data_IF_107113638439
#
_entry.id   IF_107113638439
#
_cell.length_a   1.000
_cell.length_b   1.000
_cell.length_c   1.000
_cell.angle_alpha   90.00
_cell.angle_beta   90.00
_cell.angle_gamma   90.00
#
_symmetry.space_group_name_H-M   'P 1'
#
loop_
_entity.id
_entity.type
_entity.pdbx_description
1 polymer ?
#
# COMPACT_ATOMS: atom_id res chain seq x y z
N UNK A 1 1.93 26.28 12.52
CA UNK A 1 1.30 25.23 12.67
C UNK A 1 2.32 24.39 13.11
N UNK A 2 2.45 23.28 14.11
CA UNK A 2 2.84 22.21 14.66
C UNK A 2 2.18 20.92 14.31
N UNK A 3 3.43 19.69 14.02
CA UNK A 3 2.74 18.37 14.52
C UNK A 3 2.82 18.30 15.57
N UNK A 4 1.75 17.80 15.85
CA UNK A 4 1.57 17.01 17.37
C UNK A 4 1.53 15.66 16.89
N UNK A 5 2.04 14.89 18.29
CA UNK A 5 1.51 13.88 18.72
C UNK A 5 0.25 13.09 18.88
N UNK A 6 -0.30 11.59 19.13
CA UNK A 6 -1.62 11.07 19.28
C UNK A 6 -1.63 11.68 20.92
N UNK A 7 -0.71 11.49 21.94
CA UNK A 7 -0.86 11.98 23.14
C UNK A 7 -0.61 13.32 23.78
N UNK A 8 -0.32 14.20 22.66
CA UNK A 8 -0.43 15.68 22.90
C UNK A 8 -1.55 16.03 22.47
N UNK A 9 -2.32 15.67 21.35
CA UNK A 9 -3.58 15.93 20.62
C UNK A 9 -4.83 15.22 21.27
N UNK A 10 -4.86 14.28 22.14
CA UNK A 10 -5.79 13.52 23.35
C UNK A 10 -5.27 14.31 24.53
N UNK A 11 -4.16 15.15 25.37
CA UNK A 11 -4.30 15.39 26.52
C UNK A 11 -4.55 17.44 26.08
N UNK A 12 -4.92 17.62 25.22
CA UNK A 12 -5.42 18.77 24.84
C UNK A 12 -7.22 18.63 24.67
N UNK A 13 -7.53 17.66 24.27
CA UNK A 13 -8.79 17.44 24.17
C UNK A 13 -9.53 17.42 25.73
N UNK A 14 -8.51 16.39 26.64
CA UNK A 14 -9.04 16.32 27.83
C UNK A 14 -9.03 17.39 28.89
N UNK A 15 -7.91 18.34 28.63
CA UNK A 15 -8.32 19.87 29.08
C UNK A 15 -9.02 20.42 29.18
N UNK A 16 -10.20 20.40 27.62
CA UNK A 16 -10.72 21.20 27.09
C UNK A 16 -12.58 20.38 27.36
N UNK A 17 -12.59 19.22 27.47
CA UNK A 17 -13.69 18.59 28.35
C UNK A 17 -13.49 17.78 29.19
N UNK A 18 -12.64 18.50 30.20
CA UNK A 18 -12.33 18.03 31.56
C UNK A 18 -13.29 17.62 32.25
N UNK A 19 -14.31 18.74 32.44
CA UNK A 19 -15.52 18.66 33.37
C UNK A 19 -16.69 18.21 32.88
N UNK A 20 -16.83 17.62 31.51
CA UNK A 20 -17.88 17.47 30.55
C UNK A 20 -17.78 15.93 30.68
N UNK A 21 -18.83 15.39 31.31
CA UNK A 21 -19.11 14.33 32.01
C UNK A 21 -20.09 13.19 30.89
N UNK A 22 -20.57 14.27 30.00
CA UNK A 22 -21.63 13.90 28.94
C UNK A 22 -21.41 12.63 28.11
N UNK A 23 -22.70 12.06 28.15
CA UNK A 23 -22.49 10.98 26.68
C UNK A 23 -21.50 11.68 25.63
N UNK A 24 -22.12 12.52 24.99
CA UNK A 24 -21.08 13.08 23.78
C UNK A 24 -19.68 13.13 23.75
N UNK A 25 -19.84 13.84 24.67
CA UNK A 25 -18.12 14.50 25.14
C UNK A 25 -17.54 13.06 25.16
N UNK A 26 -17.89 11.85 26.03
CA UNK A 26 -17.28 10.32 26.00
C UNK A 26 -16.84 10.18 24.77
N UNK A 27 -18.28 10.20 23.73
CA UNK A 27 -18.49 9.40 22.22
C UNK A 27 -17.28 10.14 21.34
N UNK A 28 -17.35 11.64 21.59
CA UNK A 28 -16.37 12.34 20.96
C UNK A 28 -14.59 12.19 21.11
N UNK A 29 -13.85 11.75 22.36
CA UNK A 29 -13.45 11.27 22.93
C UNK A 29 -12.82 10.23 21.80
N UNK A 30 -13.82 9.26 22.56
CA UNK A 30 -13.53 7.83 21.55
C UNK A 30 -13.02 7.85 20.05
N UNK A 31 -14.60 8.10 19.62
CA UNK A 31 -14.60 8.37 18.04
C UNK A 31 -13.16 9.10 17.78
N UNK A 32 -12.49 9.73 18.50
CA UNK A 32 -11.07 10.60 17.91
C UNK A 32 -9.63 9.52 18.43
N UNK A 33 -9.72 8.72 19.64
CA UNK A 33 -9.04 7.89 20.16
C UNK A 33 -8.90 6.72 18.95
N UNK A 34 -9.67 6.24 18.55
CA UNK A 34 -10.07 5.11 17.40
C UNK A 34 -9.91 5.65 16.06
N UNK A 35 -10.14 6.64 15.36
CA UNK A 35 -9.55 6.87 14.17
C UNK A 35 -8.16 7.26 14.06
N UNK A 36 -7.76 7.69 15.81
CA UNK A 36 -6.02 7.78 15.73
C UNK A 36 -5.63 6.37 15.92
N UNK A 37 -5.81 5.89 16.12
CA UNK A 37 -5.79 4.40 16.01
C UNK A 37 -5.70 3.45 14.46
N UNK A 38 -7.20 3.76 14.03
CA UNK A 38 -6.88 3.16 13.09
C UNK A 38 -5.89 3.36 12.16
N UNK A 39 -5.85 4.88 11.80
CA UNK A 39 -4.78 5.72 11.16
C UNK A 39 -3.45 4.92 11.01
N UNK A 40 -3.13 5.14 12.63
CA UNK A 40 -1.49 4.45 12.74
C UNK A 40 -1.83 3.16 12.31
N UNK A 41 -2.73 2.23 12.48
CA UNK A 41 -2.43 0.79 12.06
C UNK A 41 -2.52 0.70 10.59
N UNK A 42 -3.30 1.42 9.69
CA UNK A 42 -3.54 1.31 8.34
C UNK A 42 -2.10 1.97 7.78
N UNK A 43 -1.50 2.85 8.37
CA UNK A 43 -0.01 3.72 8.15
C UNK A 43 0.99 2.77 8.47
N UNK A 44 0.94 1.55 9.62
CA UNK A 44 1.93 0.75 9.98
C UNK A 44 1.61 -0.70 9.12
N UNK A 45 1.05 -0.60 7.81
CA UNK A 45 1.15 -1.19 6.83
C UNK A 45 -0.19 -2.55 7.12
N UNK A 46 -0.88 -1.99 8.28
CA UNK A 46 -2.33 -3.11 8.93
C UNK A 46 -1.85 -4.58 8.93
N UNK A 47 -0.79 -4.82 9.88
CA UNK A 47 0.09 -6.32 9.88
C UNK A 47 0.36 -6.63 8.85
N UNK A 48 0.62 -5.75 7.58
CA UNK A 48 0.91 -6.38 6.43
C UNK A 48 2.68 -6.24 6.48
N UNK A 49 3.38 -7.00 6.41
CA UNK A 49 4.85 -6.30 6.18
C UNK A 49 4.89 -6.31 4.73
N UNK A 50 5.15 -5.33 3.91
CA UNK A 50 5.00 -4.91 2.98
C UNK A 50 6.29 -4.96 2.41
N UNK A 51 7.24 -4.55 2.98
CA UNK A 51 9.02 -4.63 2.53
C UNK A 51 8.98 -6.38 2.32
N UNK A 52 8.60 -7.54 3.49
CA UNK A 52 8.40 -8.51 3.48
C UNK A 52 7.86 -8.98 1.86
N UNK A 53 6.59 -8.90 1.58
CA UNK A 53 5.69 -9.26 0.21
C UNK A 53 6.66 -8.74 -0.73
N UNK A 54 7.14 -7.23 -0.62
CA UNK A 54 7.95 -7.11 -2.01
C UNK A 54 9.18 -7.93 -1.93
N UNK A 55 9.66 -8.42 -1.13
CA UNK A 55 11.19 -9.35 -0.96
C UNK A 55 10.41 -11.07 -1.62
N UNK A 56 9.34 -11.36 -0.94
CA UNK A 56 8.99 -12.48 -1.51
C UNK A 56 8.52 -12.66 -3.00
N UNK A 57 7.54 -11.54 -3.45
CA UNK A 57 7.26 -11.55 -4.96
C UNK A 57 8.81 -11.13 -5.86
N UNK A 58 9.87 -10.17 -5.74
CA UNK A 58 11.04 -10.23 -6.14
C UNK A 58 11.63 -11.40 -6.54
N UNK A 59 12.08 -12.51 -5.30
CA UNK A 59 12.67 -13.82 -5.29
C UNK A 59 11.86 -14.83 -6.08
N UNK A 60 10.25 -14.75 -5.89
CA UNK A 60 9.57 -15.76 -7.03
C UNK A 60 9.86 -15.56 -8.72
N UNK A 61 9.85 -13.83 -8.25
CA UNK A 61 9.68 -13.60 -10.09
C UNK A 61 11.36 -14.01 -10.50
N UNK A 62 12.60 -13.32 -9.83
CA UNK A 62 14.15 -14.34 -9.94
C UNK A 62 13.87 -15.59 -10.26
N UNK A 63 13.36 -16.54 -9.18
CA UNK A 63 12.90 -18.21 -9.69
C UNK A 63 12.12 -18.41 -10.61
N UNK A 64 11.28 -17.97 -11.20
CA UNK A 64 10.65 -17.94 -12.19
C UNK A 64 11.59 -17.38 -13.70
N UNK A 65 12.16 -16.21 -13.62
CA UNK A 65 12.68 -15.92 -14.72
C UNK A 65 14.52 -17.15 -14.85
N UNK A 66 14.93 -17.51 -13.96
CA UNK A 66 16.02 -18.41 -13.73
C UNK A 66 15.34 -20.54 -14.03
N UNK A 67 14.24 -20.75 -13.91
CA UNK A 67 13.81 -21.42 -14.52
C UNK A 67 13.67 -21.86 -15.86
N UNK A 68 13.59 -20.13 -16.62
CA UNK A 68 13.12 -20.10 -18.31
C UNK A 68 14.55 -21.01 -18.51
N UNK A 69 15.28 -20.25 -18.20
CA UNK A 69 16.74 -20.84 -18.77
C UNK A 69 17.06 -22.47 -18.56
N UNK A 70 17.23 -22.79 -17.38
CA UNK A 70 17.63 -24.11 -16.52
C UNK A 70 16.66 -25.03 -16.25
N UNK A 71 15.10 -25.03 -16.31
CA UNK A 71 14.63 -25.69 -16.75
C UNK A 71 14.15 -26.16 -18.15
N UNK A 72 15.00 -26.74 -18.17
CA UNK A 72 14.87 -27.18 -19.57
C UNK A 72 13.41 -27.57 -20.15
N UNK A 73 12.77 -27.66 -21.77
CA UNK A 73 11.63 -27.79 -22.11
C UNK A 73 11.04 -27.95 -21.56
N UNK A 74 9.58 -27.91 -20.77
CA UNK A 74 8.34 -28.43 -20.99
C UNK A 74 7.21 -27.63 -21.39
N UNK A 75 7.16 -28.19 -23.01
CA UNK A 75 6.20 -26.70 -23.95
C UNK A 75 4.83 -27.13 -22.74
N UNK A 76 4.36 -27.43 -21.62
CA UNK A 76 2.86 -27.61 -21.59
C UNK A 76 2.97 -26.98 -20.04
N UNK A 77 2.86 -25.73 -19.38
CA UNK A 77 2.41 -24.48 -19.29
C UNK A 77 1.96 -23.42 -20.11
N UNK A 78 0.84 -23.13 -20.04
CA UNK A 78 -0.01 -21.82 -20.73
C UNK A 78 0.88 -20.37 -20.33
N UNK A 79 1.53 -20.11 -21.04
CA UNK A 79 2.23 -18.56 -20.36
C UNK A 79 0.98 -18.03 -20.02
N UNK A 80 0.66 -17.42 -19.10
CA UNK A 80 -0.62 -16.02 -19.20
C UNK A 80 0.71 -14.81 -19.18
N UNK A 81 0.56 -15.17 -20.62
CA UNK A 81 0.62 -13.88 -20.53
C UNK A 81 -0.58 -12.43 -20.59
N UNK A 82 0.01 -11.73 -19.83
CA UNK A 82 -1.41 -10.39 -19.96
C UNK A 82 -1.52 -10.28 -21.28
N UNK A 83 -2.63 -10.35 -22.09
CA UNK A 83 -3.47 -10.18 -22.90
C UNK A 83 -3.04 -8.42 -23.40
N UNK A 84 -1.61 -8.30 -23.66
CA UNK A 84 -1.53 -6.86 -24.27
C UNK A 84 -1.79 -7.33 -25.76
N UNK A 85 -2.86 -6.40 -25.85
CA UNK A 85 -3.54 -6.14 -27.14
C UNK A 85 -2.00 -5.62 -28.22
N UNK A 86 -2.17 -6.43 -28.99
CA UNK A 86 -0.82 -6.85 -30.02
C UNK A 86 -0.52 -5.62 -30.56
N UNK A 87 0.59 -4.83 -29.51
CA UNK A 87 0.63 -3.41 -30.00
C UNK A 87 1.98 -3.41 -31.46
N UNK A 88 0.90 -3.45 -32.56
CA UNK A 88 1.43 -2.57 -33.82
C UNK A 88 2.60 -2.45 -33.56
N UNK A 89 3.53 -2.71 -34.74
CA UNK A 89 4.83 -2.83 -34.38
C UNK A 89 5.36 -1.26 -34.64
N UNK A 90 5.11 -0.06 -34.20
CA UNK A 90 5.67 1.25 -34.38
C UNK A 90 6.99 1.47 -34.59
N UNK A 91 7.92 2.21 -35.84
CA UNK A 91 8.56 2.08 -36.05
C UNK A 91 9.09 3.56 -35.28
N UNK A 92 10.45 3.41 -35.19
CA UNK A 92 11.09 5.16 -33.97
C UNK A 92 10.79 5.99 -34.72
N UNK A 93 10.51 6.48 -36.07
CA UNK A 93 10.31 7.60 -37.35
C UNK A 93 8.42 7.63 -36.63
N UNK A 94 7.78 6.90 -36.18
CA UNK A 94 6.29 6.93 -35.48
C UNK A 94 6.43 8.04 -34.46
N UNK A 95 7.19 8.05 -33.54
CA UNK A 95 7.45 8.40 -31.85
C UNK A 95 7.91 10.06 -32.31
N UNK A 96 8.12 10.61 -33.52
CA UNK A 96 8.56 11.95 -33.47
C UNK A 96 7.19 12.81 -34.78
N UNK A 97 6.14 12.22 -35.20
CA UNK A 97 5.44 13.28 -36.01
C UNK A 97 4.00 14.09 -35.26
N UNK A 98 4.71 14.77 -34.72
CA UNK A 98 3.59 15.87 -34.60
C UNK A 98 4.24 17.31 -34.15
N UNK A 99 4.21 17.66 -35.69
CA UNK A 99 4.81 19.57 -36.22
C UNK A 99 3.58 19.76 -36.37
#
# INVERSE_FOLDING_TARGET
MAVKTKGEILSAIKEHFAEDSSDEAISFIEDVSDTFTDLETRANGDGVDWKAKAQEIDNNWREKYKARFFSGTKEDEPDIEPEVEEAKPMKFEDLFKEG
#
